data_IF_563260393525
#
_entry.id   IF_563260393525
#
_cell.length_a   1.000
_cell.length_b   1.000
_cell.length_c   1.000
_cell.angle_alpha   90.00
_cell.angle_beta   90.00
_cell.angle_gamma   90.00
#
_symmetry.space_group_name_H-M   'P 1'
#
loop_
_entity.id
_entity.type
_entity.pdbx_description
1 polymer ?
#
# COMPACT_ATOMS: atom_id res chain seq x y z
N UNK A 1 -8.59 7.95 21.65
CA UNK A 1 -8.18 6.61 20.39
C UNK A 1 -6.85 8.15 19.91
N UNK A 2 -5.69 7.28 20.35
CA UNK A 2 -4.93 7.90 19.90
C UNK A 2 -4.41 8.10 18.37
N UNK A 3 -3.50 8.49 17.95
CA UNK A 3 -3.70 8.72 15.77
C UNK A 3 -2.36 7.85 15.94
N UNK A 4 -2.94 7.14 14.87
CA UNK A 4 -1.73 6.14 14.20
C UNK A 4 -0.37 7.02 14.03
N UNK A 5 0.43 6.62 14.86
CA UNK A 5 2.20 7.85 14.34
C UNK A 5 2.64 6.83 13.45
N UNK A 6 2.39 7.58 12.02
CA UNK A 6 2.65 7.15 10.70
C UNK A 6 3.87 7.52 10.30
N UNK A 7 4.76 7.44 9.21
CA UNK A 7 5.64 7.75 8.88
C UNK A 7 4.88 8.78 7.58
N UNK A 8 5.12 10.23 7.93
CA UNK A 8 4.18 10.75 7.43
C UNK A 8 4.24 10.85 5.73
N UNK A 9 4.98 10.24 5.33
CA UNK A 9 4.82 9.65 3.69
C UNK A 9 3.92 8.51 3.26
N UNK A 10 3.45 8.08 4.20
CA UNK A 10 2.70 6.87 3.73
C UNK A 10 1.58 6.79 3.85
N UNK A 11 1.09 7.58 3.95
CA UNK A 11 -0.72 8.02 4.09
C UNK A 11 -1.14 9.23 4.05
N UNK A 12 -2.19 9.08 3.15
CA UNK A 12 -2.90 10.77 2.79
C UNK A 12 -3.66 10.25 4.00
N UNK A 13 -3.87 11.03 5.15
CA UNK A 13 -4.79 11.42 6.14
C UNK A 13 -5.52 10.29 7.10
N UNK A 14 -5.10 9.60 7.06
CA UNK A 14 -5.74 8.43 8.58
C UNK A 14 -6.46 8.82 9.21
N UNK A 15 -5.16 9.64 9.71
CA UNK A 15 -6.11 10.92 11.07
C UNK A 15 -7.24 10.97 10.86
N UNK A 16 -7.22 11.54 10.01
CA UNK A 16 -9.01 12.47 9.72
C UNK A 16 -9.74 11.42 9.40
N UNK A 17 -9.80 10.29 8.62
CA UNK A 17 -11.01 9.70 9.02
C UNK A 17 -11.23 8.79 10.07
N UNK A 18 -10.36 8.58 11.05
CA UNK A 18 -10.21 8.23 12.52
C UNK A 18 -11.15 9.11 13.09
N UNK A 19 -10.81 10.51 12.90
CA UNK A 19 -11.64 11.78 13.86
C UNK A 19 -13.02 11.57 13.36
N UNK A 20 -13.54 11.23 12.21
CA UNK A 20 -14.84 11.30 11.41
C UNK A 20 -15.68 9.93 12.42
N UNK A 21 -15.00 8.77 11.86
CA UNK A 21 -15.63 7.76 12.18
C UNK A 21 -15.33 6.89 13.98
N UNK A 22 -14.83 8.30 14.49
CA UNK A 22 -14.37 7.10 15.72
C UNK A 22 -13.73 6.00 15.79
N UNK A 23 -12.84 5.47 15.13
CA UNK A 23 -12.56 4.36 14.74
C UNK A 23 -11.32 3.49 15.45
N UNK A 24 -11.09 2.50 15.51
CA UNK A 24 -9.33 1.97 15.34
C UNK A 24 -8.72 2.11 13.95
N UNK A 25 -7.38 2.33 13.89
CA UNK A 25 -6.84 2.12 12.98
C UNK A 25 -5.66 1.63 13.07
N UNK A 26 -5.49 0.30 11.79
CA UNK A 26 -4.46 -0.23 11.70
C UNK A 26 -3.87 -0.33 10.62
N UNK A 27 -2.31 0.29 10.58
CA UNK A 27 -1.65 0.79 9.96
C UNK A 27 -1.12 -0.54 8.83
N UNK A 28 -0.83 -0.89 7.82
CA UNK A 28 0.37 -1.92 7.18
C UNK A 28 1.42 -1.10 6.88
N UNK A 29 2.56 -1.72 7.90
CA UNK A 29 4.09 -1.19 8.10
C UNK A 29 4.81 -1.69 7.14
N UNK A 30 4.55 -1.78 5.84
CA UNK A 30 5.46 -2.51 4.76
C UNK A 30 5.88 -1.29 3.60
N UNK A 31 7.07 -1.35 2.86
CA UNK A 31 7.36 -0.47 1.70
C UNK A 31 6.19 -1.62 0.61
N UNK A 32 5.53 -0.63 -0.28
CA UNK A 32 4.67 -0.98 -1.16
C UNK A 32 5.53 -1.75 -2.26
N UNK A 33 6.45 -2.10 -2.30
CA UNK A 33 7.66 -3.18 -3.39
C UNK A 33 8.74 -3.07 -2.14
N UNK A 34 8.87 -4.90 -2.78
CA UNK A 34 10.00 -5.06 -2.31
C UNK A 34 10.88 -5.61 -3.28
N UNK A 35 12.67 -6.28 -2.97
CA UNK A 35 13.54 -6.29 -3.95
C UNK A 35 13.69 -8.13 -4.42
N UNK A 36 12.50 -8.82 -3.76
CA UNK A 36 11.93 -9.93 -3.80
C UNK A 36 11.26 -10.72 -3.01
N UNK A 37 10.50 -11.82 -3.73
CA UNK A 37 9.64 -12.68 -3.25
C UNK A 37 10.32 -12.87 -1.82
N UNK A 38 11.40 -13.69 -1.59
CA UNK A 38 11.80 -14.04 -0.24
C UNK A 38 11.95 -12.98 1.02
N UNK A 39 12.29 -11.39 0.55
CA UNK A 39 11.72 -10.63 1.30
C UNK A 39 10.27 -10.09 1.64
N UNK A 40 9.67 -10.29 0.97
CA UNK A 40 7.89 -10.13 1.20
C UNK A 40 7.46 -11.83 1.98
N UNK A 41 7.95 -12.89 1.85
CA UNK A 41 7.97 -14.22 2.38
C UNK A 41 8.16 -13.76 3.91
N UNK A 42 9.47 -13.09 4.09
CA UNK A 42 9.58 -12.95 5.33
C UNK A 42 9.05 -11.80 6.30
N UNK A 43 8.84 -10.50 5.46
CA UNK A 43 8.05 -9.41 6.17
C UNK A 43 6.64 -10.23 6.91
N UNK A 44 5.81 -10.67 5.85
CA UNK A 44 4.40 -11.93 6.03
C UNK A 44 4.33 -12.65 7.51
N UNK A 45 5.68 -13.59 7.04
CA UNK A 45 5.49 -15.07 7.92
C UNK A 45 6.70 -14.30 9.00
N UNK A 46 7.47 -13.47 9.11
CA UNK A 46 8.39 -13.58 10.05
C UNK A 46 8.14 -12.52 10.95
N UNK A 47 7.55 -11.38 10.17
CA UNK A 47 7.63 -9.94 10.79
C UNK A 47 6.24 -9.57 11.75
N UNK A 48 5.47 -10.97 11.34
CA UNK A 48 3.85 -10.68 11.98
C UNK A 48 3.09 -9.85 10.83
N UNK A 49 3.59 -9.50 9.90
CA UNK A 49 2.31 -8.77 8.92
C UNK A 49 1.09 -9.81 8.45
N UNK A 50 1.07 -10.99 8.86
CA UNK A 50 0.31 -12.07 8.55
C UNK A 50 -0.93 -11.44 9.01
N UNK A 51 -0.72 -11.46 10.14
CA UNK A 51 -2.01 -11.18 11.10
C UNK A 51 -2.46 -9.42 11.09
N UNK A 52 -2.14 -8.59 10.28
CA UNK A 52 -3.20 -7.32 9.30
C UNK A 52 -3.52 -7.91 8.56
N UNK A 53 -2.95 -8.68 7.45
CA UNK A 53 -3.84 -9.58 6.34
C UNK A 53 -4.99 -10.31 6.66
N UNK A 54 -4.97 -11.00 7.65
CA UNK A 54 -5.92 -11.51 8.70
C UNK A 54 -7.63 -10.92 9.01
N UNK A 55 -6.59 -9.31 9.78
CA UNK A 55 -7.54 -8.76 10.13
C UNK A 55 -8.37 -7.76 9.16
N UNK A 56 -7.64 -7.54 7.46
CA UNK A 56 -7.69 -6.88 6.39
C UNK A 56 -8.84 -8.49 5.51
N UNK A 57 -8.60 -9.56 5.54
CA UNK A 57 -9.64 -10.23 4.97
C UNK A 57 -10.72 -10.47 5.58
N UNK A 58 -11.00 -10.20 7.37
CA UNK A 58 -11.90 -10.33 8.05
C UNK A 58 -13.18 -8.73 7.70
N UNK A 59 -12.28 -7.92 7.32
CA UNK A 59 -13.27 -6.72 6.86
C UNK A 59 -14.80 -6.60 5.85
N UNK A 60 -15.59 -5.89 6.12
CA UNK A 60 -17.00 -6.06 5.37
C UNK A 60 -16.79 -5.33 4.07
N UNK A 61 -15.68 -3.86 4.12
CA UNK A 61 -15.96 -3.52 3.65
C UNK A 61 -13.99 -2.92 2.29
N UNK A 62 -13.93 -2.80 1.27
CA UNK A 62 -13.00 -2.36 0.92
C UNK A 62 -12.92 -1.11 -0.13
N UNK A 63 -12.45 0.51 0.37
CA UNK A 63 -12.53 1.39 -0.14
C UNK A 63 -10.55 1.52 -0.84
N UNK A 64 -10.74 1.69 -2.49
CA UNK A 64 -9.70 1.36 -3.31
C UNK A 64 -9.93 2.77 -3.75
N UNK A 65 -8.52 3.31 -4.49
CA UNK A 65 -8.36 4.00 -5.04
C UNK A 65 -7.90 3.56 -6.58
N UNK A 66 -7.75 4.41 -7.39
CA UNK A 66 -7.22 3.84 -9.07
C UNK A 66 -6.40 5.00 -9.43
N UNK A 67 -5.50 4.62 -10.12
CA UNK A 67 -4.57 5.58 -10.78
C UNK A 67 -4.11 4.84 -11.69
N UNK A 68 -4.01 5.40 -12.64
CA UNK A 68 -3.18 5.27 -14.01
C UNK A 68 -1.91 4.73 -14.27
N UNK A 69 -1.35 4.33 -15.60
CA UNK A 69 0.04 3.44 -15.40
C UNK A 69 0.69 4.83 -16.80
N UNK A 70 0.16 6.01 -16.68
CA UNK A 70 0.95 6.88 -17.60
C UNK A 70 2.48 7.26 -16.56
N UNK A 71 3.36 7.98 -17.36
CA UNK A 71 5.02 8.35 -16.78
C UNK A 71 4.86 8.95 -15.99
N UNK A 72 3.56 9.81 -15.48
CA UNK A 72 3.41 10.77 -14.40
C UNK A 72 2.69 10.10 -13.07
N UNK A 73 2.46 8.87 -13.22
CA UNK A 73 1.56 7.84 -12.11
C UNK A 73 2.11 8.24 -10.66
N UNK A 74 1.75 8.19 -9.64
CA UNK A 74 2.04 8.54 -8.43
C UNK A 74 3.27 7.38 -7.98
N UNK A 75 3.55 6.32 -8.66
CA UNK A 75 4.61 5.29 -8.64
C UNK A 75 5.51 4.97 -9.13
N UNK A 76 5.99 5.72 -10.16
CA UNK A 76 7.11 6.35 -11.30
C UNK A 76 7.91 7.41 -10.33
N UNK A 77 6.44 8.51 -10.01
CA UNK A 77 7.11 10.07 -9.25
C UNK A 77 8.01 9.32 -8.49
N UNK A 78 7.47 8.67 -7.96
CA UNK A 78 7.94 8.19 -6.33
C UNK A 78 9.03 7.17 -6.24
N UNK A 79 9.44 7.02 -7.74
CA UNK A 79 10.58 6.21 -7.83
C UNK A 79 9.99 4.63 -7.19
N UNK A 80 8.74 4.07 -7.25
CA UNK A 80 8.54 2.53 -6.76
C UNK A 80 8.83 1.93 -7.94
N UNK A 81 8.59 2.35 -8.76
CA UNK A 81 8.87 1.23 -10.21
C UNK A 81 9.69 1.99 -10.71
N UNK A 82 10.66 0.89 -11.64
CA UNK A 82 11.79 1.54 -12.47
C UNK A 82 10.90 1.65 -13.96
N UNK A 83 11.62 2.90 -14.34
CA UNK A 83 11.28 2.67 -16.17
C UNK A 83 10.78 1.64 -16.93
N UNK A 84 11.42 0.71 -17.05
CA UNK A 84 11.51 -0.44 -17.36
C UNK A 84 10.48 -1.44 -17.17
N UNK A 85 10.38 -1.53 -15.59
CA UNK A 85 8.97 -2.21 -14.84
C UNK A 85 7.99 -1.54 -15.69
N UNK A 86 7.86 0.03 -15.82
CA UNK A 86 7.02 0.82 -15.96
C UNK A 86 6.20 0.27 -17.74
N UNK A 87 7.65 0.02 -18.59
CA UNK A 87 6.96 -0.62 -19.84
C UNK A 87 6.81 -1.47 -20.24
N UNK A 88 7.10 -2.61 -19.42
CA UNK A 88 6.96 -4.32 -19.42
C UNK A 88 5.42 -4.48 -18.76
N UNK A 89 4.73 -3.53 -17.68
CA UNK A 89 2.83 -3.32 -17.03
C UNK A 89 2.62 -2.68 -18.33
N UNK A 90 3.69 -2.08 -19.21
CA UNK A 90 2.14 -1.56 -20.38
C UNK A 90 1.86 -2.82 -21.23
N UNK A 91 2.98 -2.89 -21.77
CA UNK A 91 3.33 -4.15 -22.65
C UNK A 91 2.41 -5.29 -22.51
N UNK A 92 2.46 -5.39 -21.57
CA UNK A 92 1.33 -6.55 -20.51
C UNK A 92 -0.16 -6.23 -20.16
N UNK A 93 -0.71 -4.98 -20.81
CA UNK A 93 -1.86 -4.74 -21.17
C UNK A 93 -2.32 -3.67 -19.49
N UNK A 94 -1.42 -3.36 -18.96
CA UNK A 94 -2.09 -2.87 -17.44
C UNK A 94 -2.44 -1.21 -18.09
N UNK A 95 -3.58 -1.06 -17.65
CA UNK A 95 -3.99 0.37 -17.25
C UNK A 95 -4.39 0.89 -16.19
N UNK A 96 -3.84 0.87 -15.25
CA UNK A 96 -3.46 1.23 -14.11
C UNK A 96 -3.43 0.47 -13.06
N UNK A 97 -3.16 1.26 -11.82
CA UNK A 97 -2.49 0.79 -10.48
C UNK A 97 -3.65 0.23 -9.42
#
# INVERSE_FOLDING_TARGET
MDEPKTLGWAIDHPGLLIGALDAACYLFPAPLVVDSAETRRRLIEDCGLDQIYALAEAMDLAIISVGDINRDSTSLVRHLISPALHDQLVDLGCVGD
#
